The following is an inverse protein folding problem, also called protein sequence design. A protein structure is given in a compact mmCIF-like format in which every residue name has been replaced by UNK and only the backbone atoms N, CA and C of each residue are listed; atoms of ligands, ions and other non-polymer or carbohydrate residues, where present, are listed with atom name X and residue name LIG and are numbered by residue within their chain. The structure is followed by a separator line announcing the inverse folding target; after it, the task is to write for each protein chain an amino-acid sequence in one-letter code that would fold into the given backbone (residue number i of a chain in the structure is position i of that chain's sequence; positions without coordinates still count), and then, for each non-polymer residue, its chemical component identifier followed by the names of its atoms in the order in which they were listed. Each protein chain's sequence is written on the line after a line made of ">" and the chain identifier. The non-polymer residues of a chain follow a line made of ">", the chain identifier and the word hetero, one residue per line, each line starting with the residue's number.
data_IF_893026079224
#
_entry.id   IF_893026079224
#
_cell.length_a   1.000
_cell.length_b   1.000
_cell.length_c   1.000
_cell.angle_alpha   90.00
_cell.angle_beta   90.00
_cell.angle_gamma   90.00
#
_symmetry.space_group_name_H-M   'P 1'
#
loop_
_entity.id
_entity.type
_entity.pdbx_description
1 polymer ?
#
# COMPACT_ATOMS: atom_id res chain seq x y z
N UNK A 1 1.93 -33.61 64.82
CA UNK A 1 2.82 -33.32 64.10
C UNK A 1 1.60 -33.14 62.55
N UNK A 2 1.78 -31.51 62.28
CA UNK A 2 0.67 -30.96 60.95
C UNK A 2 1.80 -30.79 60.13
N UNK A 3 1.95 -31.34 58.90
CA UNK A 3 2.65 -31.86 57.66
C UNK A 3 1.83 -30.58 56.93
N UNK A 4 2.93 -29.46 56.53
CA UNK A 4 2.79 -28.63 55.55
C UNK A 4 3.33 -28.64 54.18
N UNK A 5 2.22 -29.15 53.11
CA UNK A 5 2.63 -29.57 51.69
C UNK A 5 2.27 -28.50 51.04
N UNK A 6 3.94 -27.54 50.58
CA UNK A 6 3.66 -26.44 49.54
C UNK A 6 3.65 -26.92 48.32
N UNK A 7 2.65 -26.80 47.98
CA UNK A 7 2.58 -26.59 46.23
C UNK A 7 3.21 -25.57 45.70
N UNK A 8 4.58 -26.13 44.97
CA UNK A 8 5.15 -25.42 43.99
C UNK A 8 4.56 -25.34 42.34
N UNK A 9 4.01 -23.82 42.45
CA UNK A 9 3.57 -23.85 41.13
C UNK A 9 4.16 -23.31 40.21
N UNK A 10 4.55 -24.09 39.07
CA UNK A 10 5.60 -24.00 38.36
C UNK A 10 4.06 -23.14 37.28
N UNK A 11 5.21 -21.96 36.88
CA UNK A 11 4.66 -21.22 35.81
C UNK A 11 5.76 -21.26 34.86
N UNK A 12 5.10 -22.29 33.57
CA UNK A 12 5.68 -21.83 32.31
C UNK A 12 5.44 -20.77 31.63
N UNK A 13 6.75 -20.42 31.46
CA UNK A 13 6.94 -19.17 30.46
C UNK A 13 6.44 -19.78 29.05
N UNK A 14 5.82 -19.52 28.29
CA UNK A 14 5.64 -19.85 27.34
C UNK A 14 6.68 -18.82 26.23
N UNK A 15 7.50 -19.78 25.91
CA UNK A 15 8.63 -18.94 25.03
C UNK A 15 7.99 -18.23 24.08
N UNK A 16 7.81 -16.99 23.73
CA UNK A 16 7.53 -17.03 22.36
C UNK A 16 8.01 -16.99 21.25
N UNK A 17 7.53 -17.46 20.09
CA UNK A 17 8.84 -17.52 18.90
C UNK A 17 8.71 -16.04 18.32
N UNK A 18 10.30 -15.66 18.16
CA UNK A 18 9.81 -14.86 17.50
C UNK A 18 9.40 -14.08 16.21
N UNK A 19 9.23 -13.48 15.98
CA UNK A 19 8.12 -12.83 14.72
C UNK A 19 9.19 -13.49 13.21
N UNK A 20 8.61 -13.71 12.14
CA UNK A 20 9.12 -14.00 10.93
C UNK A 20 9.73 -13.07 10.27
N UNK A 21 10.68 -13.13 9.83
CA UNK A 21 11.49 -12.16 9.26
C UNK A 21 10.84 -11.46 8.14
N UNK A 22 10.79 -9.90 7.63
CA UNK A 22 10.58 -9.47 6.45
C UNK A 22 10.55 -10.06 5.67
N UNK A 23 11.38 -11.03 4.96
CA UNK A 23 11.45 -11.47 3.90
C UNK A 23 10.28 -13.03 3.85
N UNK A 24 9.91 -13.36 4.73
CA UNK A 24 9.07 -14.30 5.17
C UNK A 24 7.78 -13.85 5.40
N UNK A 25 7.25 -12.60 6.13
CA UNK A 25 6.31 -12.13 5.91
C UNK A 25 5.99 -11.49 4.50
N UNK A 26 6.66 -11.02 3.28
CA UNK A 26 6.29 -11.26 2.18
C UNK A 26 5.99 -12.27 1.31
N UNK A 27 6.69 -13.72 1.60
CA UNK A 27 6.50 -14.69 0.96
C UNK A 27 4.97 -15.06 1.72
N UNK A 28 4.53 -15.26 2.75
CA UNK A 28 3.49 -15.19 3.50
C UNK A 28 2.21 -14.58 3.03
N UNK A 29 2.45 -12.71 2.61
CA UNK A 29 1.54 -12.29 2.02
C UNK A 29 1.28 -12.81 0.64
N UNK A 30 2.23 -13.20 -0.33
CA UNK A 30 2.40 -13.72 -1.23
C UNK A 30 1.22 -14.96 -1.83
N UNK A 31 1.74 -15.74 -0.43
CA UNK A 31 1.63 -17.54 -0.79
C UNK A 31 -0.75 -17.79 -0.48
N UNK A 32 -0.45 -16.71 0.50
CA UNK A 32 -1.62 -16.67 1.17
C UNK A 32 -2.63 -16.24 -0.05
N UNK A 33 -2.55 -15.68 -1.05
CA UNK A 33 -3.36 -15.13 -2.16
C UNK A 33 -2.93 -15.42 -3.20
N UNK A 34 -1.81 -16.25 -3.37
CA UNK A 34 -1.53 -16.89 -5.02
C UNK A 34 -2.58 -17.66 -5.78
N UNK A 35 -2.88 -16.75 -6.78
CA UNK A 35 -3.81 -17.29 -7.66
C UNK A 35 -5.21 -16.56 -7.00
N UNK A 36 -5.33 -15.86 -6.34
CA UNK A 36 -6.61 -16.09 -5.56
C UNK A 36 -6.68 -14.02 -5.43
N UNK A 37 -5.87 -13.52 -5.70
CA UNK A 37 -5.62 -12.14 -5.68
C UNK A 37 -6.05 -11.98 -7.60
N UNK A 38 -7.03 -10.42 -7.33
CA UNK A 38 -7.53 -9.91 -8.28
C UNK A 38 -6.75 -9.46 -9.86
N UNK A 39 -6.65 -9.16 -10.51
CA UNK A 39 -5.55 -9.53 -12.10
C UNK A 39 -6.10 -7.83 -12.08
N UNK A 40 -6.99 -7.23 -12.09
CA UNK A 40 -7.48 -6.01 -12.59
C UNK A 40 -8.16 -5.32 -11.54
N UNK A 41 -8.58 -3.75 -11.52
CA UNK A 41 -8.78 -3.25 -10.35
C UNK A 41 -9.40 -2.57 -10.95
N UNK A 42 -10.81 -1.22 -11.10
CA UNK A 42 -10.73 -0.01 -11.18
C UNK A 42 -12.16 0.63 -10.13
N UNK A 43 -11.67 1.54 -10.05
CA UNK A 43 -11.95 2.82 -9.27
C UNK A 43 -12.39 4.28 -9.39
N UNK A 44 -13.19 4.88 -8.89
CA UNK A 44 -13.35 6.16 -8.85
C UNK A 44 -13.16 6.71 -7.63
N UNK A 45 -11.75 7.40 -7.54
CA UNK A 45 -11.09 8.23 -6.16
C UNK A 45 -11.50 9.83 -6.08
N UNK A 46 -11.91 9.78 -5.13
CA UNK A 46 -13.08 11.14 -4.26
C UNK A 46 -11.50 11.74 -3.61
N UNK A 47 -10.74 12.98 -3.93
CA UNK A 47 -9.44 13.50 -3.56
C UNK A 47 -9.83 14.19 -2.69
N UNK A 48 -9.38 14.43 -1.67
CA UNK A 48 -9.77 15.77 -0.67
C UNK A 48 -7.97 16.43 -0.23
N UNK A 49 -7.38 17.54 -0.92
CA UNK A 49 -6.24 17.98 -0.29
C UNK A 49 -6.89 19.00 0.54
N UNK A 50 -5.62 18.86 1.66
CA UNK A 50 -5.90 19.44 3.22
C UNK A 50 -4.91 20.64 3.12
N UNK A 51 -5.01 21.92 2.59
CA UNK A 51 -3.78 22.96 2.96
C UNK A 51 -3.64 23.01 4.40
N UNK A 52 -2.43 23.54 4.53
CA UNK A 52 -2.29 24.53 6.30
C UNK A 52 -2.70 25.57 6.50
N UNK A 53 -3.51 26.13 5.68
CA UNK A 53 -4.73 27.32 6.75
C UNK A 53 -5.77 26.54 7.03
N UNK A 54 -5.71 25.00 6.53
CA UNK A 54 -7.32 23.83 6.97
C UNK A 54 -8.13 24.43 5.51
N UNK A 55 -8.17 24.79 5.03
CA UNK A 55 -8.48 25.31 3.81
C UNK A 55 -8.86 23.31 2.60
N UNK A 56 -9.40 22.96 2.31
CA UNK A 56 -9.67 21.93 1.27
C UNK A 56 -10.39 22.19 0.09
N UNK A 57 -9.87 21.33 -0.78
CA UNK A 57 -9.84 21.51 -2.42
C UNK A 57 -10.16 19.87 -2.69
N UNK A 58 -11.07 19.70 -3.65
CA UNK A 58 -11.72 18.37 -3.95
C UNK A 58 -11.38 18.36 -5.42
N UNK A 59 -10.87 16.46 -5.60
CA UNK A 59 -10.93 16.42 -7.28
C UNK A 59 -10.90 15.18 -7.29
N UNK A 60 -11.45 14.54 -8.80
CA UNK A 60 -12.13 12.92 -9.08
C UNK A 60 -11.22 12.53 -9.74
N UNK A 61 -10.59 11.24 -9.92
CA UNK A 61 -10.04 10.26 -10.25
C UNK A 61 -10.69 9.19 -10.82
N UNK A 62 -10.55 8.40 -12.33
CA UNK A 62 -10.05 7.37 -12.34
C UNK A 62 -9.45 6.92 -12.55
N UNK A 63 -9.04 5.54 -11.78
CA UNK A 63 -7.97 4.67 -12.10
C UNK A 63 -8.17 3.25 -12.04
N UNK A 64 -7.60 3.08 -13.03
CA UNK A 64 -7.28 1.30 -14.07
C UNK A 64 -5.90 1.07 -13.59
N UNK A 65 -6.08 -0.41 -12.43
CA UNK A 65 -5.15 -1.17 -12.66
C UNK A 65 -4.73 -2.30 -13.07
N UNK A 66 -3.82 -2.95 -13.56
CA UNK A 66 -3.51 -4.62 -13.98
C UNK A 66 -2.46 -4.77 -13.80
N UNK A 67 -2.67 -5.59 -12.58
CA UNK A 67 -1.56 -5.91 -11.74
C UNK A 67 -1.12 -7.77 -12.22
N UNK A 68 0.18 -7.71 -11.69
CA UNK A 68 1.29 -6.71 -11.37
C UNK A 68 1.60 -5.35 -12.04
N UNK A 69 2.18 -4.35 -11.94
CA UNK A 69 2.92 -3.34 -11.84
C UNK A 69 2.56 -2.11 -12.85
N UNK A 70 1.19 -2.37 -13.05
CA UNK A 70 0.60 -1.33 -13.97
C UNK A 70 -0.20 -0.58 -13.55
N UNK A 71 -0.44 1.18 -13.76
CA UNK A 71 -1.80 1.62 -12.72
C UNK A 71 -1.93 2.76 -13.58
N UNK A 72 -2.89 3.41 -14.18
CA UNK A 72 -3.76 4.31 -15.04
C UNK A 72 -4.21 5.75 -13.78
N UNK A 73 -4.20 6.41 -14.09
CA UNK A 73 -4.73 7.52 -13.35
C UNK A 73 -5.45 8.28 -14.78
N UNK A 74 -6.62 8.76 -14.88
CA UNK A 74 -7.42 9.53 -15.57
C UNK A 74 -7.96 10.75 -14.80
N UNK A 75 -7.36 11.89 -14.49
CA UNK A 75 -7.90 13.09 -13.82
C UNK A 75 -9.03 13.63 -14.37
N UNK A 76 -10.31 13.87 -13.82
CA UNK A 76 -11.52 14.45 -14.14
C UNK A 76 -11.31 15.81 -14.51
N UNK A 77 -12.32 16.39 -15.41
CA UNK A 77 -12.99 15.63 -16.34
C UNK A 77 -11.37 14.71 -17.40
N UNK A 78 -12.24 13.57 -18.17
CA UNK A 78 -11.27 12.67 -18.75
C UNK A 78 -10.94 13.52 -19.89
N UNK A 79 -11.65 14.36 -20.54
CA UNK A 79 -11.38 15.06 -21.84
C UNK A 79 -9.94 16.16 -21.67
N UNK A 80 -9.86 16.43 -20.45
CA UNK A 80 -8.87 17.33 -19.96
C UNK A 80 -7.64 16.73 -20.69
N UNK A 81 -6.78 15.22 -20.74
CA UNK A 81 -6.41 14.54 -20.87
C UNK A 81 -5.10 14.89 -19.90
N UNK A 82 -5.36 15.46 -18.96
CA UNK A 82 -4.54 15.07 -17.29
C UNK A 82 -4.52 13.52 -16.80
N UNK A 83 -3.54 13.29 -16.23
CA UNK A 83 -3.23 12.09 -15.81
C UNK A 83 -1.66 11.71 -15.25
N UNK A 84 -1.44 10.45 -15.08
CA UNK A 84 -0.67 9.52 -14.50
C UNK A 84 -0.24 8.12 -15.16
N UNK A 85 0.57 7.84 -15.65
CA UNK A 85 0.72 6.26 -15.47
C UNK A 85 2.12 5.36 -14.88
N UNK A 86 1.59 4.39 -14.61
CA UNK A 86 2.94 3.60 -13.57
C UNK A 86 2.71 2.37 -14.91
N UNK A 87 3.87 1.88 -14.88
CA UNK A 87 4.45 1.05 -15.82
C UNK A 87 5.69 1.10 -15.58
N UNK A 88 6.15 -0.70 -15.74
CA UNK A 88 8.03 -0.72 -15.78
C UNK A 88 8.62 0.00 -14.88
N UNK A 89 7.80 -0.04 -13.53
CA UNK A 89 8.75 0.47 -12.85
C UNK A 89 9.17 2.35 -13.10
N UNK A 90 8.04 2.72 -13.58
CA UNK A 90 8.43 4.08 -14.13
C UNK A 90 7.23 4.54 -13.79
N UNK A 91 7.15 6.62 -14.08
CA UNK A 91 6.21 6.90 -14.03
C UNK A 91 6.16 8.30 -15.31
N UNK A 92 4.95 8.55 -15.98
CA UNK A 92 4.66 8.63 -16.87
C UNK A 92 3.68 10.10 -16.44
N UNK A 93 3.46 11.36 -16.60
CA UNK A 93 2.25 12.42 -16.04
C UNK A 93 2.63 13.07 -17.56
N UNK A 94 1.19 13.09 -17.39
CA UNK A 94 0.38 13.89 -18.87
C UNK A 94 -0.36 15.06 -18.21
N UNK A 95 -0.51 16.00 -19.36
CA UNK A 95 -1.01 17.30 -19.37
C UNK A 95 -1.27 18.00 -20.79
N UNK A 96 -2.99 17.56 -21.11
CA UNK A 96 -3.32 18.01 -22.37
C UNK A 96 -3.14 16.89 -23.47
N UNK A 97 -2.80 15.69 -23.18
CA UNK A 97 -2.87 14.54 -24.02
C UNK A 97 -1.54 14.54 -23.95
N UNK A 98 -0.77 15.34 -23.95
CA UNK A 98 0.70 15.44 -23.79
C UNK A 98 2.27 14.44 -22.41
N UNK A 99 2.33 14.06 -22.91
CA UNK A 99 3.99 13.72 -22.19
C UNK A 99 4.73 14.53 -21.47
N UNK A 100 4.44 14.89 -20.05
CA UNK A 100 5.41 15.74 -19.43
C UNK A 100 6.90 15.32 -18.74
N UNK A 101 6.60 14.48 -17.98
CA UNK A 101 7.93 13.80 -17.31
C UNK A 101 7.33 12.06 -17.61
N UNK A 102 8.74 11.73 -17.45
CA UNK A 102 8.82 10.03 -17.62
C UNK A 102 10.06 9.83 -16.57
N UNK A 103 10.04 9.08 -15.53
CA UNK A 103 10.85 9.54 -14.83
C UNK A 103 10.65 7.86 -13.88
N UNK A 104 12.11 7.23 -13.33
CA UNK A 104 12.30 5.87 -13.09
C UNK A 104 11.47 5.82 -11.38
N UNK A 105 10.42 4.75 -11.17
CA UNK A 105 9.99 5.32 -10.00
C UNK A 105 8.90 3.61 -9.57
N UNK A 106 9.60 2.73 -8.84
CA UNK A 106 8.84 2.08 -8.01
C UNK A 106 8.06 2.08 -7.29
N UNK A 107 6.62 2.40 -7.56
CA UNK A 107 5.56 2.84 -6.39
C UNK A 107 5.33 2.31 -5.42
N UNK A 108 5.68 2.35 -3.76
CA UNK A 108 5.46 1.46 -2.99
C UNK A 108 4.42 1.28 -2.64
N UNK A 109 3.48 2.19 -2.75
CA UNK A 109 1.86 1.94 -2.69
C UNK A 109 1.08 0.33 -3.35
N UNK A 110 1.85 0.63 -4.76
CA UNK A 110 1.47 -0.63 -6.20
C UNK A 110 2.07 -1.81 -5.35
N UNK A 111 3.61 -1.71 -5.17
CA UNK A 111 3.94 -3.13 -4.56
C UNK A 111 3.55 -3.40 -3.56
N UNK A 112 3.20 -3.11 -2.05
CA UNK A 112 2.69 -3.45 -0.86
C UNK A 112 1.08 -3.33 -1.06
N UNK A 113 0.28 -2.77 -1.62
CA UNK A 113 -0.91 -2.64 -1.47
C UNK A 113 -1.94 -3.79 -2.71
N UNK A 114 -0.69 -3.88 -3.85
CA UNK A 114 -1.16 -4.65 -4.74
C UNK A 114 -0.80 -6.09 -5.47
N UNK A 115 0.69 -5.48 -5.76
CA UNK A 115 1.74 -6.31 -6.48
C UNK A 115 2.13 -7.76 -5.88
N UNK A 116 2.70 -7.60 -4.43
CA UNK A 116 3.28 -8.34 -3.28
C UNK A 116 2.03 -10.01 -3.50
N UNK A 117 1.19 -9.87 -4.10
CA UNK A 117 0.30 -10.81 -4.01
C UNK A 117 0.16 -11.52 -5.08
N UNK A 118 0.31 -10.85 -6.35
CA UNK A 118 0.80 -11.74 -7.46
C UNK A 118 1.88 -11.46 -7.88
N UNK A 119 3.20 -11.01 -7.93
CA UNK A 119 4.23 -10.86 -8.60
C UNK A 119 5.38 -11.86 -8.04
N UNK A 120 6.38 -12.49 -8.37
CA UNK A 120 6.81 -13.20 -7.72
C UNK A 120 7.93 -12.94 -6.83
N UNK A 121 8.05 -12.99 -5.32
CA UNK A 121 8.40 -12.86 -3.92
C UNK A 121 9.49 -11.86 -3.90
N UNK A 122 10.81 -13.07 -4.87
CA UNK A 122 11.81 -12.03 -4.78
C UNK A 122 11.92 -10.48 -5.50
N UNK A 123 10.88 -10.18 -6.90
CA UNK A 123 10.82 -9.39 -7.37
C UNK A 123 10.51 -7.87 -6.20
N UNK A 124 9.30 -8.53 -5.56
CA UNK A 124 8.87 -7.22 -4.52
C UNK A 124 9.96 -7.26 -3.20
N UNK A 125 10.69 -8.30 -2.88
CA UNK A 125 12.15 -8.03 -2.34
C UNK A 125 12.98 -7.28 -3.21
N UNK A 126 13.23 -7.30 -3.80
CA UNK A 126 14.29 -6.31 -4.29
C UNK A 126 13.62 -4.66 -4.48
N UNK A 127 12.61 -4.69 -5.37
CA UNK A 127 11.81 -3.34 -4.84
C UNK A 127 11.54 -2.31 -3.73
N UNK A 128 11.68 -3.30 -2.79
CA UNK A 128 11.40 -2.65 -1.18
C UNK A 128 12.86 -2.47 -0.39
N UNK A 129 13.57 -3.40 -0.40
CA UNK A 129 15.40 -2.74 -0.60
C UNK A 129 15.75 -1.85 -1.48
N UNK A 130 15.21 -1.85 -2.75
CA UNK A 130 15.83 -0.45 -3.45
C UNK A 130 15.10 0.64 -2.86
N UNK A 131 13.76 0.65 -1.84
CA UNK A 131 13.12 1.97 -1.56
C UNK A 131 13.70 1.96 -0.15
N UNK A 132 14.90 0.83 0.18
CA UNK A 132 15.49 1.25 1.01
C UNK A 132 15.05 1.31 2.73
N UNK A 133 14.18 -0.19 2.61
CA UNK A 133 12.99 -0.67 3.72
C UNK A 133 14.31 -1.86 4.17
N UNK A 134 14.60 -1.73 5.81
CA UNK A 134 15.09 -3.07 6.20
C UNK A 134 14.36 -4.22 6.34
N UNK A 135 14.35 -5.31 5.68
CA UNK A 135 13.37 -5.98 5.79
C UNK A 135 14.04 -7.12 6.93
N UNK A 136 15.49 -6.82 7.94
CA UNK A 136 15.96 -7.95 9.08
C UNK A 136 15.44 -7.03 10.17
N UNK A 137 14.83 -6.16 10.05
CA UNK A 137 14.19 -5.55 10.93
C UNK A 137 12.65 -5.92 11.50
N UNK A 138 12.11 -6.75 12.06
CA UNK A 138 10.32 -6.90 12.76
C UNK A 138 10.36 -6.75 13.74
N UNK A 139 8.99 -6.22 14.19
CA UNK A 139 8.84 -7.01 15.35
C UNK A 139 7.00 -6.42 15.43
N UNK A 140 6.43 -6.69 16.10
CA UNK A 140 5.04 -6.90 16.65
C UNK A 140 4.28 -5.52 17.27
N UNK A 141 3.50 -5.24 17.01
CA UNK A 141 2.76 -3.98 17.39
C UNK A 141 0.73 -3.65 17.12
N UNK A 142 0.07 -2.93 17.25
CA UNK A 142 -1.20 -2.56 17.61
C UNK A 142 -1.37 -1.50 16.27
N UNK A 143 -2.37 -1.46 15.74
CA UNK A 143 -3.02 -1.15 14.96
C UNK A 143 -4.49 -0.81 14.91
N UNK A 144 -5.15 0.48 15.35
CA UNK A 144 -6.45 0.45 15.98
C UNK A 144 -7.17 -0.89 16.39
N UNK A 145 -6.31 -1.50 17.52
CA UNK A 145 -6.88 -2.26 18.17
C UNK A 145 -6.75 -3.63 17.26
N UNK A 146 -5.74 -3.78 16.22
CA UNK A 146 -5.85 -5.34 15.68
C UNK A 146 -4.05 -5.03 15.53
N UNK A 147 -3.53 -6.59 16.05
CA UNK A 147 -2.35 -6.96 15.76
C UNK A 147 -1.79 -6.96 15.12
N UNK A 148 -0.84 -6.24 14.54
CA UNK A 148 0.02 -5.80 13.33
C UNK A 148 2.05 -6.26 13.45
N UNK A 149 2.53 -6.83 12.33
CA UNK A 149 4.01 -6.52 11.94
C UNK A 149 4.46 -5.66 11.54
N UNK A 150 5.01 -4.84 12.12
CA UNK A 150 5.86 -3.81 11.50
C UNK A 150 7.54 -4.34 11.28
N UNK A 151 7.74 -3.82 9.60
CA UNK A 151 8.68 -4.25 9.04
C UNK A 151 9.56 -3.14 8.65
N UNK A 152 10.98 -2.92 9.18
CA UNK A 152 11.71 -1.83 8.71
C UNK A 152 12.42 -0.93 9.94
N UNK A 153 11.63 -1.16 10.80
CA UNK A 153 11.95 0.07 11.98
C UNK A 153 12.02 -1.08 13.05
N UNK A 154 12.37 0.00 14.49
CA UNK A 154 12.44 -0.85 15.68
C UNK A 154 11.34 -0.34 16.64
N UNK A 155 10.73 -1.17 17.18
CA UNK A 155 9.24 -0.23 17.88
C UNK A 155 10.23 1.03 18.52
N UNK A 156 8.96 2.35 18.67
CA UNK A 156 8.90 3.35 18.82
C UNK A 156 9.60 4.35 17.77
N UNK A 157 10.23 3.31 16.87
CA UNK A 157 10.32 4.25 15.92
C UNK A 157 9.50 4.59 14.70
N UNK A 158 9.06 5.70 14.94
CA UNK A 158 7.87 6.33 13.81
C UNK A 158 8.55 6.83 12.75
N UNK A 159 9.96 7.26 12.06
CA UNK A 159 10.64 8.06 11.30
C UNK A 159 11.15 7.60 10.11
N UNK A 160 11.53 5.74 10.29
CA UNK A 160 12.37 5.29 9.47
C UNK A 160 11.93 4.67 8.40
N UNK A 161 12.04 4.21 7.68
CA UNK A 161 10.80 3.26 6.38
C UNK A 161 10.66 2.54 7.24
N UNK A 162 9.18 1.87 7.07
CA UNK A 162 8.39 1.06 7.15
C UNK A 162 7.88 0.52 7.14
N UNK A 163 6.85 -0.27 6.82
CA UNK A 163 5.39 -0.53 6.71
C UNK A 163 4.74 -1.59 7.54
N UNK A 164 3.28 -1.99 7.92
CA UNK A 164 2.78 -2.64 8.81
C UNK A 164 1.81 -2.83 8.20
N UNK A 165 1.93 -4.73 8.44
CA UNK A 165 0.92 -5.84 8.12
C UNK A 165 -0.23 -6.09 9.03
N UNK A 166 -1.36 -5.91 8.63
CA UNK A 166 -2.33 -6.93 9.67
C UNK A 166 -1.93 -8.50 9.33
N UNK A 167 -1.52 -9.05 10.90
CA UNK A 167 -1.51 -9.97 11.26
C UNK A 167 -3.04 -11.15 10.89
N UNK A 168 -3.85 -10.91 11.02
CA UNK A 168 -4.67 -11.30 10.66
C UNK A 168 -4.95 -11.92 9.06
N UNK A 169 -5.05 -10.93 8.28
CA UNK A 169 -5.11 -11.25 7.31
C UNK A 169 -4.57 -10.86 5.95
N UNK A 170 -3.03 -10.20 6.72
CA UNK A 170 -1.71 -10.44 5.88
C UNK A 170 -2.11 -9.32 4.71
N UNK A 171 -2.80 -8.16 4.95
CA UNK A 171 -2.57 -7.11 4.01
C UNK A 171 -1.66 -5.80 4.61
N UNK A 172 -1.32 -5.43 3.40
CA UNK A 172 -0.70 -3.60 3.97
C UNK A 172 -1.56 -2.65 4.87
N UNK A 173 -1.26 -2.01 5.37
CA UNK A 173 -2.00 -1.19 6.13
C UNK A 173 -1.26 0.28 6.09
N UNK A 174 -0.41 0.52 7.09
CA UNK A 174 0.30 1.61 7.09
C UNK A 174 1.73 1.72 6.05
N UNK A 175 2.29 2.70 5.65
CA UNK A 175 4.00 2.85 5.17
C UNK A 175 4.41 4.38 6.11
N UNK A 176 4.89 4.38 6.87
CA UNK A 176 5.71 5.24 7.48
C UNK A 176 7.31 6.01 6.72
N UNK A 177 7.99 6.73 6.09
CA UNK A 177 9.01 7.09 5.29
C UNK A 177 9.21 8.50 6.05
N UNK A 178 10.61 8.47 5.67
CA UNK A 178 10.99 10.41 5.84
C UNK A 178 9.94 10.88 4.15
N UNK A 179 9.68 12.67 4.84
CA UNK A 179 8.65 13.29 3.98
C UNK A 179 9.79 13.86 2.85
N UNK A 180 9.13 14.76 2.25
CA UNK A 180 9.97 15.37 0.94
C UNK A 180 10.50 16.24 1.63
N UNK A 181 10.59 16.92 2.29
CA UNK A 181 11.50 17.60 3.71
C UNK A 181 11.72 16.12 4.80
N UNK A 182 13.03 16.04 4.92
CA UNK A 182 13.39 14.78 5.74
C UNK A 182 13.40 14.73 6.95
N UNK A 183 13.03 16.60 7.44
CA UNK A 183 13.00 16.68 8.76
C UNK A 183 11.46 16.10 9.22
N UNK A 184 10.48 15.95 8.22
CA UNK A 184 8.89 15.61 8.16
C UNK A 184 8.64 13.89 8.21
N UNK A 185 7.65 13.68 8.46
CA UNK A 185 7.22 12.22 8.16
C UNK A 185 6.15 12.12 7.58
N UNK A 186 6.40 11.30 6.70
CA UNK A 186 5.03 10.69 5.60
C UNK A 186 4.59 9.89 6.50
N UNK A 187 3.31 9.54 6.88
CA UNK A 187 2.21 8.30 7.07
C UNK A 187 0.96 8.59 6.26
N UNK A 188 1.57 7.11 5.36
CA UNK A 188 -0.07 6.75 4.59
C UNK A 188 -0.29 5.34 5.65
N UNK A 189 -1.98 5.38 5.30
CA UNK A 189 -2.73 4.67 5.90
C UNK A 189 -4.06 3.98 4.98
N UNK A 190 -3.63 2.77 5.06
CA UNK A 190 -4.69 1.86 4.03
C UNK A 190 -6.12 1.41 5.36
N UNK A 191 -7.42 2.16 5.12
CA UNK A 191 -8.46 1.97 5.50
C UNK A 191 -9.56 1.39 5.18
N UNK A 192 -10.64 0.97 5.89
CA UNK A 192 -11.99 0.55 5.41
C UNK A 192 -11.74 -0.75 4.47
N UNK A 193 -11.05 -1.32 4.79
CA UNK A 193 -10.76 -2.62 3.70
C UNK A 193 -11.77 -3.66 3.58
N UNK A 194 -12.35 -3.33 2.58
CA UNK A 194 -14.01 -4.36 1.73
C UNK A 194 -13.20 -5.59 1.04
N UNK A 195 -13.78 -6.84 1.50
CA UNK A 195 -13.57 -8.00 0.62
C UNK A 195 -14.18 -7.79 -0.58
N UNK A 196 -13.37 -8.39 -1.25
CA UNK A 196 -13.83 -8.81 -3.24
C UNK A 196 -13.09 -9.96 -3.02
N UNK A 197 -14.48 -11.22 -2.97
CA UNK A 197 -14.13 -12.22 -3.39
C UNK A 197 -12.72 -13.33 -2.02
N UNK A 198 -11.82 -13.64 -2.48
CA UNK A 198 -10.92 -13.86 -1.28
C UNK A 198 -9.99 -12.39 -0.91
N UNK A 199 -10.18 -12.00 -1.83
CA UNK A 199 -8.72 -10.72 -1.65
C UNK A 199 -9.93 -9.14 -0.92
N UNK A 200 -8.96 -8.23 -0.85
CA UNK A 200 -9.50 -7.15 0.07
C UNK A 200 -8.49 -5.82 -1.06
N UNK A 201 -9.53 -4.91 -1.16
CA UNK A 201 -9.35 -3.50 -1.02
C UNK A 201 -9.58 -2.46 -0.37
N UNK A 202 -8.34 -1.75 -0.14
CA UNK A 202 -8.44 -1.12 1.17
C UNK A 202 -9.58 0.51 0.33
N UNK A 203 -10.81 1.13 0.50
CA UNK A 203 -11.62 1.76 -0.11
C UNK A 203 -11.22 3.32 0.91
N UNK A 204 -10.53 3.51 1.65
CA UNK A 204 -9.95 4.58 2.01
C UNK A 204 -8.50 4.85 2.35
N UNK A 205 -7.60 5.82 1.91
CA UNK A 205 -5.88 5.74 1.83
C UNK A 205 -5.92 7.67 2.64
N UNK A 206 -5.16 7.66 3.67
CA UNK A 206 -4.88 8.73 4.48
C UNK A 206 -3.70 8.95 3.71
N UNK A 207 -2.83 10.05 4.01
CA UNK A 207 -1.76 10.56 3.54
C UNK A 207 -1.52 11.53 4.78
N UNK A 208 -0.40 11.73 5.46
CA UNK A 208 -0.35 12.58 6.65
C UNK A 208 1.23 12.97 6.56
N UNK A 209 1.19 14.62 7.36
CA UNK A 209 2.35 14.77 7.14
C UNK A 209 2.86 15.24 8.94
N UNK A 210 3.84 14.64 9.66
CA UNK A 210 3.90 15.13 11.07
C UNK A 210 2.49 14.39 12.09
N UNK A 211 1.65 13.27 11.46
CA UNK A 211 0.22 13.57 11.78
C UNK A 211 -0.94 14.40 11.59
N UNK A 212 -0.48 15.40 10.87
CA UNK A 212 -1.74 16.33 9.97
C UNK A 212 -2.35 15.60 8.40
N UNK A 213 -3.01 15.78 8.36
CA UNK A 213 -3.98 15.05 7.32
C UNK A 213 -3.68 16.15 6.15
N UNK A 214 -2.89 15.80 5.18
CA UNK A 214 -2.88 16.58 3.81
C UNK A 214 -3.35 16.16 2.78
N UNK A 215 -3.96 14.57 2.33
CA UNK A 215 -4.61 13.97 1.28
C UNK A 215 -5.23 12.88 1.80
N UNK A 216 -6.70 12.81 1.26
CA UNK A 216 -7.71 11.68 1.74
C UNK A 216 -7.89 11.37 0.47
N UNK A 217 -7.91 10.05 -0.15
CA UNK A 217 -8.52 9.50 -0.83
C UNK A 217 -9.85 8.53 -1.02
N UNK A 218 -11.26 8.34 -1.13
CA UNK A 218 -11.94 7.64 -1.29
C UNK A 218 -12.69 7.30 -2.17
N UNK A 219 -12.75 5.62 -2.23
CA UNK A 219 -12.91 4.71 -2.96
C UNK A 219 -13.84 4.28 -3.75
N UNK A 220 -14.65 4.61 -4.29
CA UNK A 220 -16.37 4.50 -4.75
C UNK A 220 -16.02 3.68 -6.49
N UNK A 221 -16.90 2.81 -6.67
CA UNK A 221 -17.44 1.88 -7.98
C UNK A 221 -16.32 1.04 -8.26
N UNK A 222 -15.98 0.27 -7.00
CA UNK A 222 -14.80 -0.51 -6.76
C UNK A 222 -15.23 -2.02 -7.81
N UNK A 223 -14.22 -2.22 -8.83
CA UNK A 223 -14.76 -3.39 -9.53
C UNK A 223 -13.26 -4.32 -10.13
N UNK A 224 -13.08 -5.55 -9.60
CA UNK A 224 -12.20 -6.41 -9.97
C UNK A 224 -12.58 -7.46 -10.98
N UNK A 225 -11.50 -8.02 -11.87
CA UNK A 225 -11.46 -8.88 -12.96
C UNK A 225 -12.27 -8.39 -13.90
N UNK A 226 -12.21 -7.05 -14.86
CA UNK A 226 -12.80 -6.66 -15.32
C UNK A 226 -12.04 -6.55 -16.78
N UNK A 227 -12.44 -6.73 -17.93
CA UNK A 227 -11.34 -6.60 -19.33
C UNK A 227 -11.32 -5.16 -19.23
N UNK A 228 -10.01 -4.76 -19.23
CA UNK A 228 -9.39 -3.44 -20.09
C UNK A 228 -8.88 -3.73 -21.46
N UNK A 229 -9.18 -2.43 -22.18
CA UNK A 229 -8.84 -1.96 -23.59
C UNK A 229 -7.43 -2.79 -23.73
N UNK A 230 -7.06 -3.05 -24.75
CA UNK A 230 -5.18 -3.35 -25.21
C UNK A 230 -4.88 -1.61 -25.26
N UNK A 231 -3.62 -1.86 -24.61
CA UNK A 231 -2.67 -0.84 -24.92
C UNK A 231 -2.75 0.75 -23.94
N UNK A 232 -3.83 0.04 -22.91
CA UNK A 232 -4.55 1.17 -21.66
C UNK A 232 -3.00 1.67 -21.14
N UNK A 233 -1.82 0.37 -20.63
CA UNK A 233 -0.91 0.98 -20.15
C UNK A 233 0.33 1.32 -20.92
N UNK A 234 0.07 1.42 -22.56
CA UNK A 234 1.33 1.53 -23.09
C UNK A 234 1.43 3.79 -23.04
N UNK A 235 2.23 3.87 -23.08
CA UNK A 235 2.17 5.43 -22.52
C UNK A 235 2.32 6.68 -24.11
N UNK A 236 2.68 6.23 -25.28
CA UNK A 236 2.29 6.50 -26.43
C UNK A 236 1.56 6.26 -26.70
N UNK A 237 0.00 5.60 -26.61
CA UNK A 237 -1.05 5.50 -26.73
C UNK A 237 -2.04 6.06 -25.76
N UNK A 238 -1.87 7.21 -24.78
CA UNK A 238 -1.97 7.60 -23.77
C UNK A 238 -3.84 7.74 -24.35
N UNK A 239 -3.92 9.15 -25.60
CA UNK A 239 -4.52 10.00 -25.79
C UNK A 239 -6.22 8.56 -26.01
N UNK A 240 -5.37 7.74 -27.08
CA UNK A 240 -6.04 6.48 -28.08
C UNK A 240 -7.40 5.57 -26.76
N UNK A 241 -6.05 5.39 -25.72
CA UNK A 241 -6.76 4.12 -25.19
C UNK A 241 -7.29 4.86 -23.77
N UNK A 242 -8.00 6.03 -24.06
CA UNK A 242 -8.99 6.92 -22.79
C UNK A 242 -10.58 5.96 -22.77
N UNK A 243 -10.65 5.40 -21.58
CA UNK A 243 -11.88 5.00 -20.94
C UNK A 243 -12.71 6.39 -20.87
N UNK A 244 -14.07 6.31 -21.75
CA UNK A 244 -15.29 7.64 -21.62
C UNK A 244 -16.30 7.35 -20.58
#
# INVERSE_FOLDING_TARGET
>A
MRTVLAAFTFLLAAASTPPPSGRELLRHMHDRYAGHWYRTLTFVQQNTATHPDGSTEHSLWKEYAAIPGRLRIDFQPADSGNGALFANDSQFTFAHDSLRAAVAFVHPLMVLGFDVYAQPVERTIAQLEGLKIDLSIVHEDSWHGRPVYVVGARAGDLRTRQFWLDKGRLVFVRLLQPGRDTTQTSDIRFEDYRAVGPAWVSARVEFLTDGHPRWLEEYSEIKTDVALPDGLFDPRRWKESRIN
#
